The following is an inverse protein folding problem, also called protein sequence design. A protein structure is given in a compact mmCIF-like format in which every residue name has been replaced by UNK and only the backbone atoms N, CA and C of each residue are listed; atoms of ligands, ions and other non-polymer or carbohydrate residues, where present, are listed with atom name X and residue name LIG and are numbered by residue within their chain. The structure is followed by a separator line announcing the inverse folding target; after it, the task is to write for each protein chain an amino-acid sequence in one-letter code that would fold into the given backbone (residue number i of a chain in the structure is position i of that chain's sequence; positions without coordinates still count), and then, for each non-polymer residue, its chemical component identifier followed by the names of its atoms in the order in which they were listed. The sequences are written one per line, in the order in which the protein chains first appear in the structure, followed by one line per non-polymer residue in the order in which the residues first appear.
data_IF_426646755492
#
_entry.id   IF_426646755492
#
_cell.length_a   1.000
_cell.length_b   1.000
_cell.length_c   1.000
_cell.angle_alpha   90.00
_cell.angle_beta   90.00
_cell.angle_gamma   90.00
#
_symmetry.space_group_name_H-M   'P 1'
#
loop_
_entity.id
_entity.type
_entity.pdbx_description
1 polymer ?
#
# COMPACT_ATOMS: atom_id res chain seq x y z
N UNK A 1 2.97 16.81 -5.04
CA UNK A 1 2.42 16.08 -3.97
C UNK A 1 2.27 14.90 -4.36
N UNK A 2 2.61 13.71 -3.38
CA UNK A 2 2.48 12.24 -4.01
C UNK A 2 0.96 11.32 -3.50
N UNK A 3 0.41 10.87 -4.76
CA UNK A 3 -0.99 10.80 -4.28
C UNK A 3 -0.56 9.77 -2.74
N UNK A 4 -1.96 9.72 -1.99
CA UNK A 4 -2.18 8.86 -1.08
C UNK A 4 -2.79 7.54 -1.62
N UNK A 5 -2.47 6.32 -0.90
CA UNK A 5 -4.09 5.22 -0.96
C UNK A 5 -3.82 4.49 0.43
N UNK A 6 -5.12 4.49 0.83
CA UNK A 6 -5.99 3.57 1.83
C UNK A 6 -6.10 2.33 1.59
N UNK A 7 -5.36 1.24 1.82
CA UNK A 7 -4.94 -0.04 1.55
C UNK A 7 -6.22 -0.56 2.87
N UNK A 8 -7.27 -1.17 2.59
CA UNK A 8 -7.73 -2.10 3.41
C UNK A 8 -6.44 -3.24 3.79
N UNK A 9 -6.29 -3.69 5.15
CA UNK A 9 -5.00 -4.70 4.94
C UNK A 9 -5.01 -5.05 6.05
N UNK A 10 -5.03 -6.83 5.55
CA UNK A 10 -5.62 -7.95 6.76
C UNK A 10 -4.01 -8.26 7.51
N UNK A 11 -2.75 -7.58 6.80
CA UNK A 11 -1.67 -8.26 7.55
C UNK A 11 -1.20 -9.83 6.85
N UNK A 12 -2.02 -10.04 5.77
CA UNK A 12 -1.65 -11.13 4.94
C UNK A 12 -0.63 -10.66 4.67
N UNK A 13 0.16 -11.89 3.76
CA UNK A 13 1.28 -12.32 2.37
C UNK A 13 0.60 -11.14 1.40
N UNK A 14 -0.27 -11.37 0.74
CA UNK A 14 -1.06 -10.43 -0.59
C UNK A 14 -1.18 -8.80 -0.38
N UNK A 15 -1.56 -8.51 0.84
CA UNK A 15 -1.76 -7.23 1.27
C UNK A 15 -0.44 -6.58 1.69
N UNK A 16 0.91 -7.59 2.42
CA UNK A 16 1.70 -6.54 2.58
C UNK A 16 2.53 -7.13 1.56
N UNK A 17 2.98 -7.65 0.38
CA UNK A 17 3.58 -7.57 -1.02
C UNK A 17 2.48 -6.58 -1.60
N UNK A 18 1.24 -6.19 -1.70
CA UNK A 18 0.82 -5.01 -2.15
C UNK A 18 1.52 -3.40 -2.24
N UNK A 19 1.57 -3.38 -0.50
CA UNK A 19 1.93 -2.22 -0.05
C UNK A 19 3.24 -1.86 -0.67
N UNK A 20 4.29 -2.57 -0.77
CA UNK A 20 5.94 -2.49 -1.26
C UNK A 20 5.69 -2.35 -2.54
N UNK A 21 4.59 -2.81 -3.67
CA UNK A 21 4.46 -2.42 -5.01
C UNK A 21 4.41 -1.38 -5.24
N UNK A 22 3.01 -0.69 -4.58
CA UNK A 22 2.55 0.18 -4.81
C UNK A 22 3.78 1.58 -4.48
N UNK A 23 4.41 1.07 -3.53
CA UNK A 23 5.62 2.59 -3.37
C UNK A 23 6.56 2.20 -4.46
N UNK A 24 6.77 0.98 -4.56
CA UNK A 24 8.01 0.91 -5.58
C UNK A 24 7.52 1.18 -7.39
N UNK A 25 6.27 1.17 -7.70
CA UNK A 25 5.81 1.22 -9.06
C UNK A 25 4.98 2.20 -9.46
N UNK A 26 4.29 2.60 -8.25
CA UNK A 26 3.08 3.95 -8.44
C UNK A 26 4.20 5.30 -8.02
N UNK A 27 4.95 5.06 -6.95
CA UNK A 27 5.28 6.10 -6.02
C UNK A 27 4.64 6.92 -5.09
N UNK A 28 3.48 6.01 -5.10
CA UNK A 28 2.25 6.21 -3.29
C UNK A 28 2.56 6.54 -2.78
N UNK A 29 2.06 6.86 -1.50
CA UNK A 29 2.30 6.88 -0.35
C UNK A 29 0.85 5.74 0.48
N UNK A 30 1.34 4.73 1.03
CA UNK A 30 0.21 3.90 1.31
C UNK A 30 -0.09 4.20 2.87
N UNK A 31 -1.19 3.95 3.22
CA UNK A 31 -1.95 3.96 4.37
C UNK A 31 -2.98 2.86 4.84
N UNK A 32 -1.99 1.75 5.58
CA UNK A 32 -2.64 0.83 5.73
C UNK A 32 -4.07 0.61 7.13
N UNK A 33 -5.33 0.30 6.48
CA UNK A 33 -6.26 0.24 7.57
C UNK A 33 -6.62 -1.10 8.00
N UNK A 34 -6.94 -1.33 8.96
CA UNK A 34 -7.21 -2.76 9.16
C UNK A 34 -8.32 -3.34 9.93
#
# INVERSE_FOLDING_TARGET
MAKRVVLAYSGGLDTSVAVRWMIENWGVEVICLA
#
